data_IF_964010471223
#
_entry.id   IF_964010471223
#
_cell.length_a   1.000
_cell.length_b   1.000
_cell.length_c   1.000
_cell.angle_alpha   90.00
_cell.angle_beta   90.00
_cell.angle_gamma   90.00
#
_symmetry.space_group_name_H-M   'P 1'
#
loop_
_entity.id
_entity.type
_entity.pdbx_description
1 polymer ?
#
# COMPACT_ATOMS: atom_id res chain seq x y z
N UNK A 1 -7.32 20.07 3.16
CA UNK A 1 -6.04 21.14 3.24
C UNK A 1 -5.13 19.69 3.30
N UNK A 2 -3.91 20.40 2.46
CA UNK A 2 -3.01 19.12 2.39
C UNK A 2 -2.29 19.11 3.77
N UNK A 3 -2.08 17.52 4.13
CA UNK A 3 -0.88 17.77 5.71
C UNK A 3 -0.02 18.71 5.10
N UNK A 4 0.58 19.19 6.52
CA UNK A 4 2.52 19.85 6.25
C UNK A 4 2.87 18.77 6.00
N UNK A 5 4.12 19.27 4.88
CA UNK A 5 4.88 18.01 4.48
C UNK A 5 6.37 18.84 4.34
N UNK A 6 7.54 18.49 4.18
CA UNK A 6 8.86 19.28 3.91
C UNK A 6 9.37 17.74 2.92
N UNK A 7 10.25 18.92 1.63
CA UNK A 7 10.32 18.09 1.00
C UNK A 7 12.08 18.49 0.66
N UNK A 8 12.99 17.58 0.88
CA UNK A 8 14.51 17.94 1.44
C UNK A 8 15.10 17.29 0.11
N UNK A 9 15.57 18.33 -0.47
CA UNK A 9 16.75 18.19 -1.77
C UNK A 9 18.16 17.30 -1.30
N UNK A 10 18.03 16.24 -1.88
CA UNK A 10 19.37 14.92 -1.56
C UNK A 10 20.45 15.00 -2.85
N UNK A 11 21.24 15.87 -2.93
CA UNK A 11 22.32 15.85 -3.69
C UNK A 11 23.42 14.99 -4.14
N UNK A 12 23.21 13.96 -4.68
CA UNK A 12 23.58 12.89 -5.06
C UNK A 12 24.61 13.28 -6.44
N UNK A 13 24.68 14.02 -6.86
CA UNK A 13 26.00 15.32 -7.71
C UNK A 13 24.83 14.27 -9.02
N UNK A 14 24.32 13.66 -9.13
CA UNK A 14 23.69 13.65 -10.96
C UNK A 14 22.95 14.21 -11.63
N UNK A 15 23.48 14.88 -12.62
CA UNK A 15 22.78 15.89 -12.97
C UNK A 15 21.52 16.32 -13.75
N UNK A 16 21.46 14.72 -13.89
CA UNK A 16 20.23 14.63 -15.26
C UNK A 16 19.04 14.15 -14.02
N UNK A 17 19.03 14.12 -12.57
CA UNK A 17 18.00 13.85 -11.86
C UNK A 17 17.76 15.13 -10.74
N UNK A 18 16.52 14.82 -9.82
CA UNK A 18 16.60 15.98 -8.68
C UNK A 18 16.55 14.22 -8.01
N UNK A 19 16.81 14.66 -6.44
CA UNK A 19 16.62 13.40 -5.47
C UNK A 19 15.93 14.17 -4.13
N UNK A 20 14.82 13.99 -4.09
CA UNK A 20 14.12 14.21 -2.38
C UNK A 20 13.61 13.02 -1.94
N UNK A 21 13.74 13.65 -0.42
CA UNK A 21 13.44 13.17 0.91
C UNK A 21 12.18 13.95 1.19
N UNK A 22 11.04 12.90 1.13
CA UNK A 22 9.64 13.99 1.40
C UNK A 22 9.18 13.14 3.08
N UNK A 23 9.32 13.78 4.08
CA UNK A 23 7.78 13.40 4.62
C UNK A 23 6.83 14.61 5.72
N UNK A 24 5.92 13.99 5.49
CA UNK A 24 4.86 14.60 6.38
C UNK A 24 3.94 13.73 7.24
N UNK A 25 3.33 14.69 8.33
CA UNK A 25 2.54 13.94 9.41
C UNK A 25 1.17 13.52 8.69
N UNK A 26 0.78 12.19 9.19
CA UNK A 26 0.21 10.82 8.67
C UNK A 26 -0.86 11.26 9.82
N UNK A 27 -2.18 10.08 9.83
CA UNK A 27 -3.10 9.85 10.90
C UNK A 27 -2.15 9.36 12.34
N UNK A 28 -3.56 9.97 13.36
CA UNK A 28 -2.88 9.43 14.81
C UNK A 28 -1.27 9.67 14.73
N UNK A 29 -0.51 10.58 14.95
CA UNK A 29 0.93 10.69 14.69
C UNK A 29 1.97 10.29 14.42
N UNK A 30 1.12 9.82 13.22
CA UNK A 30 1.99 9.16 12.61
C UNK A 30 3.01 9.83 11.90
N UNK A 31 4.85 9.77 11.37
CA UNK A 31 5.34 10.12 10.21
C UNK A 31 5.44 9.60 9.37
N UNK A 32 5.39 9.71 8.20
CA UNK A 32 5.62 9.27 6.78
C UNK A 32 6.42 9.98 6.24
N UNK A 33 7.44 8.83 5.23
CA UNK A 33 8.63 8.74 4.49
C UNK A 33 8.21 8.25 3.67
N UNK A 34 8.68 9.34 2.13
CA UNK A 34 8.63 8.78 0.85
C UNK A 34 10.20 9.39 0.29
N UNK A 35 11.09 8.33 -0.65
CA UNK A 35 11.46 8.96 -1.49
C UNK A 35 11.28 9.53 -3.13
N UNK A 36 11.89 10.50 -3.21
CA UNK A 36 11.13 10.94 -5.01
C UNK A 36 12.32 11.50 -5.66
N UNK A 37 12.10 10.72 -6.92
CA UNK A 37 13.09 10.56 -7.91
C UNK A 37 12.54 11.63 -9.03
N UNK A 38 12.75 12.58 -9.43
CA UNK A 38 12.39 13.24 -10.72
C UNK A 38 13.73 13.58 -11.63
N UNK A 39 13.16 13.21 -12.96
CA UNK A 39 14.16 13.57 -13.56
C UNK A 39 14.13 14.83 -14.19
N UNK A 40 15.45 15.41 -14.60
CA UNK A 40 14.93 16.99 -14.88
C UNK A 40 14.64 16.86 -16.42
N UNK A 41 13.23 17.61 -16.01
CA UNK A 41 12.40 17.92 -17.41
C UNK A 41 11.93 19.56 -17.99
N UNK A 42 12.29 19.80 -19.21
CA UNK A 42 11.67 21.24 -19.11
C UNK A 42 9.97 21.14 -18.76
N UNK A 43 8.97 20.07 -19.06
CA UNK A 43 7.78 19.79 -18.70
C UNK A 43 7.26 19.20 -17.46
N UNK A 44 5.80 19.16 -17.39
CA UNK A 44 5.46 17.93 -16.25
C UNK A 44 5.85 16.84 -16.42
N UNK A 45 6.20 16.27 -15.33
CA UNK A 45 6.95 14.77 -15.21
C UNK A 45 5.79 13.85 -14.43
N UNK A 46 5.49 12.81 -15.84
CA UNK A 46 4.49 11.57 -14.84
C UNK A 46 4.96 11.07 -13.84
N UNK A 47 3.98 10.42 -12.78
CA UNK A 47 4.60 10.01 -11.70
C UNK A 47 4.15 8.56 -11.64
N UNK A 48 5.31 7.34 -10.84
CA UNK A 48 4.70 6.31 -10.30
C UNK A 48 5.06 5.97 -8.94
N UNK A 49 4.45 5.85 -8.03
CA UNK A 49 4.43 5.78 -6.72
C UNK A 49 4.28 3.87 -6.60
N UNK A 50 5.60 3.94 -5.81
CA UNK A 50 5.83 2.24 -5.31
C UNK A 50 5.48 1.88 -4.33
N UNK A 51 5.12 0.78 -3.84
CA UNK A 51 4.84 0.45 -2.50
C UNK A 51 5.17 -1.16 -2.13
N UNK A 52 6.04 -0.91 -0.98
CA UNK A 52 6.86 -2.15 -0.79
C UNK A 52 6.19 -3.39 -0.33
N UNK A 53 6.73 -4.45 -0.38
CA UNK A 53 6.38 -5.54 0.28
C UNK A 53 6.38 -5.77 1.81
N UNK A 54 5.12 -6.81 2.10
CA UNK A 54 5.17 -6.79 3.83
C UNK A 54 6.45 -6.56 4.87
N UNK A 55 6.80 -5.86 5.64
CA UNK A 55 8.21 -5.81 6.77
C UNK A 55 9.10 -4.97 5.53
N UNK A 56 9.07 -4.44 4.60
CA UNK A 56 9.89 -4.33 3.92
C UNK A 56 10.42 -2.58 4.10
N UNK A 57 10.41 -2.24 3.06
CA UNK A 57 10.47 -0.57 3.01
C UNK A 57 11.19 -0.30 1.52
N UNK A 58 10.75 1.17 1.12
CA UNK A 58 10.51 1.48 -0.13
C UNK A 58 11.95 1.42 -0.98
N UNK A 59 11.95 1.33 -2.36
CA UNK A 59 12.69 1.28 -3.08
C UNK A 59 14.42 2.01 -2.49
N UNK A 60 15.22 1.42 -2.87
CA UNK A 60 17.26 3.23 -2.83
C UNK A 60 16.78 3.54 -3.83
N UNK A 61 17.81 4.47 -3.98
CA UNK A 61 17.66 5.42 -4.70
C UNK A 61 18.34 4.98 -5.93
N UNK A 62 19.14 3.92 -6.19
CA UNK A 62 19.44 3.34 -7.56
C UNK A 62 18.43 2.87 -8.16
N UNK A 63 17.75 2.08 -7.69
CA UNK A 63 16.46 1.46 -8.56
C UNK A 63 15.21 2.39 -8.79
N UNK A 64 15.21 3.63 -8.26
CA UNK A 64 14.56 4.35 -8.81
C UNK A 64 14.98 5.43 -10.00
N UNK A 65 16.36 4.88 -10.28
CA UNK A 65 16.79 6.24 -11.28
C UNK A 65 16.21 5.16 -12.54
N UNK A 66 16.57 4.17 -12.62
CA UNK A 66 16.10 3.38 -13.76
C UNK A 66 14.93 3.38 -14.39
N UNK A 67 13.57 3.93 -13.66
CA UNK A 67 12.50 5.07 -14.22
C UNK A 67 12.68 6.11 -14.89
N UNK A 68 14.03 6.62 -14.16
CA UNK A 68 14.26 8.18 -15.03
C UNK A 68 14.57 7.93 -16.60
N UNK A 69 15.51 7.21 -16.30
CA UNK A 69 15.51 7.20 -17.77
C UNK A 69 14.76 6.92 -19.10
N UNK A 70 13.37 5.94 -18.70
CA UNK A 70 12.23 6.11 -19.16
C UNK A 70 11.26 7.55 -19.20
N UNK A 71 12.04 8.43 -18.36
CA UNK A 71 11.27 9.96 -18.17
C UNK A 71 10.53 10.06 -16.88
N UNK A 72 9.92 8.99 -15.89
CA UNK A 72 9.04 9.01 -15.02
C UNK A 72 9.49 9.29 -13.86
N UNK A 73 8.90 10.09 -12.95
CA UNK A 73 9.41 10.37 -11.21
C UNK A 73 8.68 9.24 -11.00
N UNK A 74 9.50 9.28 -10.24
CA UNK A 74 9.01 7.41 -8.50
C UNK A 74 9.32 8.02 -7.64
N UNK A 75 7.94 7.63 -6.93
CA UNK A 75 7.88 8.10 -5.48
C UNK A 75 7.51 7.02 -4.48
N UNK A 76 8.56 6.62 -3.94
CA UNK A 76 8.42 4.96 -3.06
C UNK A 76 8.22 5.01 -1.18
N UNK A 77 7.09 4.70 -0.96
CA UNK A 77 6.87 5.27 0.44
C UNK A 77 6.86 4.03 1.02
N UNK A 78 7.76 4.55 2.60
CA UNK A 78 8.16 3.47 3.57
C UNK A 78 6.70 3.07 4.28
N UNK A 79 6.34 2.40 4.13
CA UNK A 79 5.06 2.25 5.32
C UNK A 79 4.95 2.07 7.27
N UNK A 80 4.02 2.79 7.51
CA UNK A 80 4.29 3.14 8.86
C UNK A 80 4.33 1.37 9.91
N UNK A 81 5.79 1.64 10.83
CA UNK A 81 5.48 0.70 11.61
C UNK A 81 6.05 -0.76 11.14
N UNK A 82 7.47 -0.38 9.99
CA UNK A 82 7.50 -1.59 9.05
C UNK A 82 9.31 -0.94 8.82
N UNK A 83 9.98 -1.86 7.90
CA UNK A 83 11.79 -1.45 8.07
C UNK A 83 11.99 -0.16 7.54
N UNK A 84 11.15 0.51 7.48
CA UNK A 84 11.80 1.66 6.61
C UNK A 84 11.71 2.88 8.00
N UNK A 85 11.78 4.23 7.05
CA UNK A 85 12.22 5.66 7.83
C UNK A 85 10.64 5.97 8.91
N UNK A 86 9.56 5.56 8.28
CA UNK A 86 8.04 6.10 8.86
C UNK A 86 7.89 5.49 10.23
N UNK A 87 7.27 6.36 10.87
CA UNK A 87 6.84 6.23 12.27
C UNK A 87 5.63 5.95 12.44
N UNK A 88 5.19 4.96 13.33
CA UNK A 88 3.68 4.39 13.39
C UNK A 88 3.71 5.34 15.12
N UNK A 89 2.73 5.62 15.23
CA UNK A 89 2.46 6.26 16.80
C UNK A 89 0.79 5.76 17.03
N UNK A 90 0.71 4.75 16.52
CA UNK A 90 -0.51 3.47 17.46
C UNK A 90 -0.38 2.87 18.61
N UNK A 91 -1.14 2.60 19.58
CA UNK A 91 -0.98 2.16 20.77
C UNK A 91 -1.77 0.79 20.29
N UNK A 92 -1.84 -0.13 20.91
CA UNK A 92 -2.34 -1.63 20.96
C UNK A 92 -2.70 -2.26 22.38
N UNK A 93 -3.91 -2.77 22.52
CA UNK A 93 -3.94 -3.13 23.59
C UNK A 93 -3.44 -5.02 23.64
N UNK A 94 -3.62 -5.56 22.75
CA UNK A 94 -3.02 -6.81 22.37
C UNK A 94 -1.61 -6.62 22.73
N UNK A 95 -0.82 -5.74 23.42
CA UNK A 95 0.50 -5.38 23.34
C UNK A 95 1.56 -5.43 22.27
N UNK A 96 2.62 -5.20 22.66
CA UNK A 96 3.49 -4.73 21.40
C UNK A 96 3.99 -6.08 20.97
N UNK A 97 3.87 -5.95 19.29
CA UNK A 97 3.69 -7.19 18.83
C UNK A 97 4.65 -6.77 17.38
N UNK A 98 5.61 -7.42 17.32
CA UNK A 98 6.62 -6.91 15.64
C UNK A 98 5.89 -7.44 14.45
N UNK A 99 4.66 -8.38 14.35
CA UNK A 99 3.91 -8.42 13.36
C UNK A 99 2.26 -8.36 13.98
N UNK A 100 1.75 -8.17 13.39
CA UNK A 100 0.51 -8.06 13.75
C UNK A 100 -0.49 -7.13 13.18
N UNK A 101 0.37 -6.32 12.18
CA UNK A 101 -1.02 -5.32 11.66
C UNK A 101 -2.13 -5.62 10.87
N UNK A 102 -2.41 -6.36 10.48
CA UNK A 102 -3.53 -7.22 10.01
C UNK A 102 -4.66 -7.15 11.06
N UNK A 103 -4.50 -7.61 11.86
CA UNK A 103 -5.52 -7.79 13.48
C UNK A 103 -5.78 -6.42 13.89
N UNK A 104 -4.74 -5.97 14.09
CA UNK A 104 -4.30 -4.71 14.92
C UNK A 104 -5.17 -3.51 14.81
N UNK A 105 -6.00 -3.16 15.88
CA UNK A 105 -6.87 -2.23 16.15
C UNK A 105 -8.12 -2.67 15.57
N UNK A 106 -8.26 -4.32 15.26
CA UNK A 106 -9.60 -5.07 15.18
C UNK A 106 -10.51 -4.94 16.28
N UNK A 107 -10.13 -5.30 17.23
CA UNK A 107 -10.94 -5.53 18.70
C UNK A 107 -11.34 -4.01 19.04
N UNK A 108 -10.89 -2.84 18.83
CA UNK A 108 -11.22 -1.66 19.12
C UNK A 108 -12.33 -1.37 18.10
N UNK A 109 -12.49 -1.59 16.62
CA UNK A 109 -13.38 -1.47 15.93
C UNK A 109 -12.63 -0.27 14.51
N UNK A 110 -13.12 -0.72 13.49
CA UNK A 110 -12.83 -0.19 12.41
C UNK A 110 -11.86 1.48 12.51
N UNK A 111 -11.74 2.13 13.63
CA UNK A 111 -11.13 3.75 12.92
C UNK A 111 -9.98 3.32 14.09
N UNK A 112 -9.76 2.16 14.50
CA UNK A 112 -8.72 2.05 15.14
C UNK A 112 -7.60 0.83 14.36
N UNK A 113 -7.92 0.55 12.87
CA UNK A 113 -7.34 -0.67 12.18
C UNK A 113 -6.29 0.09 11.75
N UNK A 114 -5.02 -0.30 12.29
CA UNK A 114 -3.47 0.15 11.42
C UNK A 114 -3.33 0.03 9.60
N UNK A 115 -3.90 -0.47 9.30
CA UNK A 115 -4.17 -0.21 7.45
C UNK A 115 -4.95 0.50 7.23
N UNK A 116 -6.23 1.29 7.87
CA UNK A 116 -6.82 2.14 7.62
C UNK A 116 -5.63 3.47 7.80
N UNK A 117 -5.00 3.37 8.25
CA UNK A 117 -4.27 4.82 8.57
C UNK A 117 -3.34 4.70 7.65
N UNK A 118 -2.45 3.50 7.23
CA UNK A 118 -1.84 3.44 6.15
C UNK A 118 -2.45 3.84 4.95
N UNK A 119 -3.80 3.57 4.42
CA UNK A 119 -4.51 3.77 3.59
C UNK A 119 -4.70 5.31 3.57
N UNK A 120 -4.97 6.21 4.32
CA UNK A 120 -4.80 7.53 4.51
C UNK A 120 -3.49 8.28 4.17
N UNK A 121 -2.53 7.87 4.93
CA UNK A 121 -0.78 8.04 4.32
C UNK A 121 -0.99 8.08 2.75
N UNK A 122 -1.45 6.60 2.32
CA UNK A 122 -1.46 6.90 0.62
C UNK A 122 -2.30 8.11 0.00
N UNK A 123 -3.64 8.05 0.64
CA UNK A 123 -4.26 9.23 -0.21
C UNK A 123 -3.53 10.70 0.04
N UNK A 124 -3.16 10.89 1.57
CA UNK A 124 -2.14 12.04 1.45
C UNK A 124 -0.93 11.75 0.97
N UNK A 125 0.03 11.03 0.44
CA UNK A 125 1.26 10.93 -0.32
C UNK A 125 0.61 11.24 -1.67
N UNK A 126 -0.21 10.46 -2.54
CA UNK A 126 -0.82 10.56 -3.37
C UNK A 126 -1.20 12.74 -4.05
N UNK A 127 -1.69 13.19 -3.08
CA UNK A 127 -2.11 14.51 -2.88
C UNK A 127 -1.10 15.33 -2.58
N UNK A 128 -0.02 15.07 -2.37
CA UNK A 128 1.09 16.02 -1.76
C UNK A 128 1.71 15.62 -3.40
N UNK A 129 2.11 14.65 -3.48
CA UNK A 129 2.95 14.55 -4.75
C UNK A 129 1.98 14.99 -5.95
N UNK A 130 0.95 14.76 -6.48
CA UNK A 130 0.26 15.77 -7.21
C UNK A 130 0.11 17.47 -7.20
N UNK A 131 0.29 18.03 -6.28
CA UNK A 131 0.69 19.59 -5.83
C UNK A 131 1.69 20.11 -6.42
N UNK A 132 2.95 19.55 -6.48
CA UNK A 132 4.29 19.57 -7.00
C UNK A 132 4.24 19.95 -8.19
N UNK A 133 5.03 21.23 -8.43
CA UNK A 133 4.57 22.09 -9.80
C UNK A 133 5.12 21.34 -10.91
N UNK A 134 6.53 20.38 -10.39
CA UNK A 134 7.00 19.22 -11.76
C UNK A 134 6.35 18.21 -12.06
N UNK A 135 4.81 17.94 -11.45
CA UNK A 135 4.04 16.57 -11.38
C UNK A 135 3.27 16.96 -12.41
N UNK A 136 2.94 16.35 -13.02
CA UNK A 136 1.78 15.73 -14.39
C UNK A 136 0.90 15.25 -13.24
N UNK A 137 -0.14 15.21 -12.66
CA UNK A 137 -1.33 15.07 -11.90
C UNK A 137 -2.28 14.35 -12.54
N UNK A 138 -1.94 14.56 -13.91
CA UNK A 138 -2.69 13.52 -14.67
C UNK A 138 -2.01 12.26 -15.72
N UNK A 139 -1.30 12.24 -14.94
CA UNK A 139 -0.29 10.94 -15.72
C UNK A 139 0.35 10.31 -14.08
N UNK A 140 -0.70 10.33 -13.49
CA UNK A 140 -0.23 9.27 -12.38
C UNK A 140 -0.52 7.50 -12.23
N UNK A 141 0.58 6.72 -11.83
CA UNK A 141 0.37 5.50 -12.03
C UNK A 141 1.20 5.03 -10.39
N UNK A 142 0.76 3.89 -10.06
CA UNK A 142 0.87 3.13 -9.19
C UNK A 142 1.16 1.40 -9.43
N UNK A 143 2.36 0.90 -8.17
CA UNK A 143 2.64 -0.47 -8.63
C UNK A 143 3.32 -0.63 -7.08
N UNK A 144 3.47 -2.43 -6.99
CA UNK A 144 4.03 -2.94 -5.99
C UNK A 144 3.66 -4.76 -6.42
N UNK A 145 4.14 -5.07 -5.32
CA UNK A 145 4.04 -6.63 -5.05
C UNK A 145 3.51 -7.24 -3.23
N UNK A 146 3.09 -8.08 -3.61
CA UNK A 146 2.59 -8.59 -2.03
C UNK A 146 1.61 -7.34 -1.19
N UNK A 147 1.59 -7.31 -0.26
CA UNK A 147 1.46 -5.76 0.29
C UNK A 147 1.83 -4.45 -0.39
N UNK A 148 2.50 -4.75 -1.08
CA UNK A 148 2.56 -3.26 -2.10
C UNK A 148 2.15 -3.23 -3.19
N UNK A 149 1.26 -4.24 -3.94
CA UNK A 149 0.17 -4.78 -4.86
C UNK A 149 -1.06 -3.95 -4.41
N UNK A 150 -1.40 -5.07 -2.79
CA UNK A 150 -2.21 -4.48 -2.40
C UNK A 150 -2.73 -2.91 -1.98
N UNK A 151 -1.66 -2.22 -1.76
CA UNK A 151 -1.46 -0.32 -1.61
C UNK A 151 -1.41 0.21 -2.69
N UNK A 152 -0.88 -0.54 -3.72
CA UNK A 152 -1.27 -0.09 -5.39
C UNK A 152 -2.27 0.39 -5.65
N UNK A 153 -3.31 -0.59 -5.52
CA UNK A 153 -4.70 -0.93 -5.72
C UNK A 153 -5.46 0.20 -4.88
N UNK A 154 -5.47 0.35 -3.30
CA UNK A 154 -5.72 1.00 -2.52
C UNK A 154 -5.48 2.44 -3.42
N UNK A 155 -4.41 2.96 -3.34
CA UNK A 155 -3.78 4.39 -4.05
C UNK A 155 -5.13 4.79 -5.21
N UNK A 156 -5.26 4.12 -6.30
CA UNK A 156 -6.28 4.03 -7.65
C UNK A 156 -7.41 4.03 -6.55
N UNK A 157 -8.01 2.95 -5.55
CA UNK A 157 -8.87 3.56 -5.27
C UNK A 157 -9.79 4.50 -4.67
N UNK A 158 -8.72 5.09 -3.82
CA UNK A 158 -8.80 6.06 -3.29
C UNK A 158 -8.88 7.55 -3.51
N UNK A 159 -7.71 7.56 -4.83
CA UNK A 159 -7.42 8.56 -5.66
C UNK A 159 -7.91 8.74 -7.60
N UNK A 160 -8.91 9.11 -7.88
CA UNK A 160 -9.24 8.72 -9.42
C UNK A 160 -8.26 9.19 -10.18
N UNK A 161 -7.21 10.30 -9.85
CA UNK A 161 -5.94 10.78 -10.78
C UNK A 161 -5.04 9.49 -10.55
N UNK A 162 -5.39 7.93 -10.41
CA UNK A 162 -4.40 7.59 -10.59
C UNK A 162 -4.85 6.40 -11.60
N UNK A 163 -4.27 6.50 -13.22
CA UNK A 163 -4.80 6.01 -14.44
C UNK A 163 -4.35 4.86 -14.58
N UNK A 164 -2.83 4.12 -14.18
CA UNK A 164 -2.44 2.93 -14.17
C UNK A 164 -2.25 2.01 -13.59
N UNK A 165 -2.64 1.14 -12.69
CA UNK A 165 -1.85 0.53 -11.67
C UNK A 165 -2.07 -1.21 -11.82
N UNK A 166 -0.35 -1.15 -11.69
CA UNK A 166 0.48 -2.45 -11.46
C UNK A 166 0.01 -3.49 -10.31
N UNK A 167 -0.74 -4.61 -9.78
CA UNK A 167 -0.38 -4.87 -8.81
C UNK A 167 0.11 -6.62 -8.64
N UNK A 168 1.03 -6.89 -8.25
CA UNK A 168 1.82 -8.43 -8.22
C UNK A 168 0.93 -8.92 -7.35
N UNK A 169 1.10 -10.01 -7.42
CA UNK A 169 0.48 -11.02 -6.02
C UNK A 169 0.04 -9.98 -5.12
N UNK A 170 -1.35 -9.38 -4.96
CA UNK A 170 -1.78 -8.04 -4.38
C UNK A 170 -2.44 -9.34 -2.78
N UNK A 171 -1.72 -8.72 -1.37
CA UNK A 171 -2.27 -9.31 -0.35
C UNK A 171 -3.43 -8.36 0.03
N UNK A 172 -3.68 -8.69 1.34
CA UNK A 172 -4.77 -8.12 2.23
C UNK A 172 -6.20 -7.66 1.38
N UNK A 173 -6.48 -9.31 1.11
CA UNK A 173 -7.82 -9.76 0.29
C UNK A 173 -8.35 -10.61 0.74
N UNK A 174 -9.63 -10.81 1.20
CA UNK A 174 -10.41 -11.81 1.21
C UNK A 174 -9.99 -12.75 2.09
N UNK A 175 -9.90 -11.63 3.81
CA UNK A 175 -9.56 -12.57 5.12
C UNK A 175 -10.64 -13.35 5.88
N UNK A 176 -11.70 -13.95 5.21
CA UNK A 176 -12.73 -14.84 5.41
C UNK A 176 -12.26 -15.89 4.71
N UNK A 177 -12.04 -16.08 3.45
CA UNK A 177 -11.37 -16.78 2.24
C UNK A 177 -9.72 -17.58 3.44
N UNK A 178 -9.55 -16.55 3.60
CA UNK A 178 -7.59 -16.85 4.31
C UNK A 178 -7.84 -17.83 5.27
N UNK A 179 -9.08 -17.40 6.28
CA UNK A 179 -9.21 -18.34 7.81
C UNK A 179 -10.01 -19.93 7.35
N UNK A 180 -10.79 -19.44 6.30
CA UNK A 180 -11.29 -21.10 6.26
C UNK A 180 -10.79 -22.06 5.16
N UNK A 181 -9.65 -21.31 4.51
CA UNK A 181 -8.32 -22.47 3.89
C UNK A 181 -7.53 -22.87 4.79
N UNK A 182 -7.54 -21.87 6.30
CA UNK A 182 -6.82 -22.66 7.28
C UNK A 182 -5.42 -22.93 7.31
N UNK A 183 -4.46 -22.63 5.98
CA UNK A 183 -3.06 -22.12 6.03
C UNK A 183 -2.19 -20.75 6.60
N UNK A 184 -1.40 -21.23 7.48
CA UNK A 184 -0.76 -20.38 8.36
C UNK A 184 0.40 -19.61 7.66
N UNK A 185 0.21 -19.31 6.59
CA UNK A 185 1.42 -18.66 5.80
C UNK A 185 1.65 -17.40 6.86
N UNK A 186 3.29 -17.05 6.70
CA UNK A 186 3.45 -15.98 8.01
C UNK A 186 3.21 -14.90 7.46
N UNK A 187 2.60 -14.66 6.05
CA UNK A 187 1.63 -12.88 6.22
C UNK A 187 0.51 -12.68 6.83
N UNK A 188 0.03 -13.85 6.91
CA UNK A 188 -1.67 -14.54 7.49
C UNK A 188 -1.53 -14.60 9.02
N UNK A 189 -0.13 -15.01 9.75
CA UNK A 189 0.11 -15.52 10.46
C UNK A 189 -0.79 -15.10 12.39
N UNK A 190 -0.80 -13.73 12.48
CA UNK A 190 -1.86 -12.76 13.13
C UNK A 190 -2.70 -12.66 12.91
N UNK A 191 -3.55 -13.22 11.98
CA UNK A 191 -5.17 -13.49 12.16
C UNK A 191 -5.23 -14.80 12.55
N UNK A 192 -4.74 -15.77 12.29
CA UNK A 192 -4.56 -17.43 13.08
C UNK A 192 -4.44 -16.99 14.39
N UNK A 193 -3.32 -16.28 14.64
CA UNK A 193 -2.78 -16.59 16.13
C UNK A 193 -3.91 -15.42 17.15
N UNK A 194 -4.71 -14.54 16.37
CA UNK A 194 -5.59 -14.04 17.57
C UNK A 194 -6.84 -14.98 17.46
N UNK A 195 -7.61 -15.97 16.93
CA UNK A 195 -8.24 -16.94 16.84
C UNK A 195 -7.76 -17.83 17.54
N UNK A 196 -6.57 -18.42 17.77
CA UNK A 196 -5.68 -19.40 18.58
C UNK A 196 -5.50 -18.88 20.27
N UNK A 197 -5.76 -17.59 20.23
CA UNK A 197 -4.87 -17.05 21.85
C UNK A 197 -5.95 -16.35 22.37
N UNK A 198 -6.63 -15.71 21.79
CA UNK A 198 -8.02 -14.38 22.23
C UNK A 198 -8.86 -15.17 21.92
N UNK A 199 -9.50 -15.51 20.96
CA UNK A 199 -11.07 -16.05 20.31
C UNK A 199 -10.57 -17.66 19.98
N UNK A 200 -10.25 -18.49 20.91
CA UNK A 200 -10.24 -20.14 20.47
C UNK A 200 -11.56 -20.75 20.17
N UNK A 201 -12.69 -19.88 20.55
CA UNK A 201 -14.06 -20.55 20.05
C UNK A 201 -14.80 -19.92 19.04
N UNK A 202 -13.78 -18.71 18.60
CA UNK A 202 -14.66 -17.62 17.25
C UNK A 202 -16.00 -16.97 18.16
N UNK A 203 -16.13 -16.56 19.15
CA UNK A 203 -17.31 -16.04 19.38
C UNK A 203 -17.13 -14.42 18.91
N UNK A 204 -16.12 -14.05 18.53
CA UNK A 204 -16.02 -13.10 17.82
C UNK A 204 -16.06 -12.51 16.80
N UNK A 205 -15.80 -13.73 15.63
CA UNK A 205 -15.23 -13.79 14.32
C UNK A 205 -16.35 -13.19 13.71
N UNK A 206 -17.31 -12.99 13.24
CA UNK A 206 -18.43 -12.20 13.10
C UNK A 206 -18.20 -10.79 12.81
N UNK A 207 -18.06 -10.49 13.92
CA UNK A 207 -17.47 -8.97 14.48
C UNK A 207 -16.33 -8.43 13.94
N UNK A 208 -15.35 -9.28 14.51
CA UNK A 208 -13.89 -9.20 13.47
C UNK A 208 -13.95 -9.36 12.20
N UNK A 209 -14.10 -9.88 11.55
CA UNK A 209 -14.57 -9.88 9.87
C UNK A 209 -15.26 -9.26 9.51
N UNK A 210 -16.35 -8.40 9.90
CA UNK A 210 -16.73 -6.84 9.64
C UNK A 210 -15.81 -5.95 9.87
N UNK A 211 -15.35 -5.92 10.94
CA UNK A 211 -13.97 -4.67 11.02
C UNK A 211 -13.20 -4.79 9.83
N UNK A 212 -12.48 -6.34 9.83
CA UNK A 212 -11.52 -6.62 8.43
C UNK A 212 -12.18 -6.05 7.27
N UNK A 213 -12.95 -6.02 7.08
CA UNK A 213 -14.14 -5.87 5.69
C UNK A 213 -13.54 -4.29 4.96
N UNK A 214 -13.57 -3.35 6.15
CA UNK A 214 -12.84 -1.90 5.74
C UNK A 214 -11.73 -1.70 5.25
N UNK A 215 -10.57 -2.85 4.99
CA UNK A 215 -9.27 -2.56 5.21
C UNK A 215 -9.28 -3.99 3.95
N UNK A 216 -10.29 -4.41 3.75
CA UNK A 216 -9.77 -6.05 2.55
C UNK A 216 -10.13 -4.97 1.43
N UNK A 217 -8.91 -5.20 0.26
CA UNK A 217 -8.82 -4.45 -1.06
C UNK A 217 -10.07 -4.65 -1.84
N UNK A 218 -10.75 -6.23 -1.85
CA UNK A 218 -11.53 -6.67 -2.80
C UNK A 218 -12.92 -5.56 -1.92
N UNK A 219 -12.79 -5.54 -1.08
CA UNK A 219 -14.16 -4.57 -1.05
C UNK A 219 -13.85 -2.80 -1.87
N UNK A 220 -12.55 -2.47 -1.84
CA UNK A 220 -12.18 -1.19 -2.74
C UNK A 220 -12.08 -0.96 -4.52
N UNK A 221 -11.83 -2.36 -4.75
CA UNK A 221 -11.85 -2.39 -5.85
C UNK A 221 -12.44 -1.99 -7.09
N UNK A 222 -13.83 -2.11 -6.81
CA UNK A 222 -15.00 -1.45 -7.59
C UNK A 222 -14.98 0.38 -7.76
N UNK A 223 -14.02 0.82 -6.87
CA UNK A 223 -13.74 2.16 -6.67
C UNK A 223 -12.74 2.79 -8.25
N UNK A 224 -11.94 2.18 -8.24
CA UNK A 224 -11.20 2.02 -9.00
C UNK A 224 -11.23 2.80 -10.81
N UNK A 225 -11.16 3.66 -11.22
CA UNK A 225 -11.53 4.11 -11.86
C UNK A 225 -10.38 3.67 -13.29
N UNK A 226 -8.92 4.05 -12.95
CA UNK A 226 -7.83 3.74 -13.70
C UNK A 226 -8.05 2.15 -14.36
N UNK A 227 -6.58 1.89 -15.56
CA UNK A 227 -6.67 0.71 -15.79
C UNK A 227 -5.77 0.11 -14.61
N UNK A 228 -6.17 -1.76 -14.53
CA UNK A 228 -5.41 -2.15 -13.90
C UNK A 228 -4.85 -3.41 -13.98
N UNK A 229 -3.56 -3.90 -14.26
CA UNK A 229 -3.34 -5.10 -14.83
C UNK A 229 -2.74 -5.94 -13.59
N UNK A 230 -3.67 -7.22 -13.26
CA UNK A 230 -2.54 -7.68 -12.25
C UNK A 230 -2.18 -9.09 -12.28
N UNK A 231 -1.06 -9.74 -11.45
CA UNK A 231 0.16 -10.73 -11.60
C UNK A 231 -0.25 -11.73 -10.90
N UNK A 232 -0.22 -12.82 -11.26
CA UNK A 232 -1.22 -14.15 -10.40
C UNK A 232 -0.15 -15.00 -10.47
N UNK A 233 0.14 -15.52 -9.50
CA UNK A 233 1.08 -17.32 -9.65
C UNK A 233 0.01 -17.86 -8.64
N UNK A 234 -0.11 -19.41 -9.44
CA UNK A 234 -1.38 -19.72 -9.32
C UNK A 234 -0.55 -20.97 -8.17
N UNK A 235 0.52 -21.14 -7.72
CA UNK A 235 1.31 -21.82 -6.78
C UNK A 235 1.26 -21.08 -5.70
N UNK A 236 1.23 -19.52 -5.55
CA UNK A 236 1.30 -18.66 -4.22
C UNK A 236 0.49 -19.05 -3.27
N UNK A 237 1.48 -19.56 -2.30
CA UNK A 237 1.18 -20.11 -1.14
C UNK A 237 1.19 -19.03 -0.16
N UNK A 238 1.19 -17.81 -0.18
CA UNK A 238 1.35 -16.78 0.88
C UNK A 238 0.22 -15.94 0.59
N UNK A 239 0.11 -15.18 -0.88
CA UNK A 239 -1.18 -14.44 -0.96
C UNK A 239 -2.31 -15.26 -2.13
N UNK A 240 -2.93 -16.29 -1.39
CA UNK A 240 -3.20 -17.28 -2.12
C UNK A 240 -4.53 -16.57 -3.47
N UNK A 241 -4.24 -17.52 -4.75
CA UNK A 241 -4.44 -17.17 -5.72
C UNK A 241 -5.95 -16.71 -6.01
N UNK A 242 -6.72 -17.31 -5.29
CA UNK A 242 -8.23 -17.52 -4.64
C UNK A 242 -8.72 -15.37 -4.23
N UNK A 243 -7.89 -15.39 -3.46
CA UNK A 243 -8.07 -14.15 -2.61
C UNK A 243 -7.41 -13.05 -3.47
N UNK A 244 -6.60 -13.13 -4.49
CA UNK A 244 -6.17 -12.42 -5.61
C UNK A 244 -7.39 -12.16 -6.83
N UNK A 245 -7.98 -13.24 -7.29
CA UNK A 245 -9.19 -13.17 -7.82
C UNK A 245 -10.45 -12.66 -7.63
N UNK A 246 -10.68 -12.69 -6.40
CA UNK A 246 -11.74 -12.04 -5.36
C UNK A 246 -11.55 -10.73 -5.87
N UNK A 247 -10.49 -9.95 -5.37
CA UNK A 247 -10.14 -8.28 -6.16
C UNK A 247 -10.60 -8.29 -7.59
N UNK A 248 -9.76 -8.96 -8.32
CA UNK A 248 -9.92 -8.97 -9.79
C UNK A 248 -11.19 -9.08 -10.55
N UNK A 249 -11.99 -10.06 -9.80
CA UNK A 249 -13.17 -9.79 -10.18
C UNK A 249 -14.48 -9.21 -9.70
N UNK A 250 -13.67 -7.92 -8.83
CA UNK A 250 -14.91 -6.54 -8.22
C UNK A 250 -14.16 -5.61 -9.04
N UNK A 251 -13.25 -5.92 -9.81
CA UNK A 251 -13.35 -4.49 -10.50
C UNK A 251 -13.71 -3.85 -11.81
N UNK A 252 -14.18 -2.83 -11.93
CA UNK A 252 -15.34 -2.62 -12.95
C UNK A 252 -14.48 -1.61 -13.91
N UNK A 253 -13.42 -1.39 -13.31
CA UNK A 253 -12.13 -0.81 -14.54
C UNK A 253 -12.08 -1.32 -16.12
N UNK A 254 -10.86 -0.95 -17.09
CA UNK A 254 -10.40 -1.44 -17.81
C UNK A 254 -9.44 -2.78 -16.91
N UNK A 255 -9.37 -4.12 -17.34
CA UNK A 255 -8.95 -4.57 -16.77
C UNK A 255 -7.90 -6.10 -17.18
N UNK A 256 -6.64 -6.31 -16.94
CA UNK A 256 -5.53 -7.20 -17.43
C UNK A 256 -5.29 -8.42 -16.64
N UNK A 257 -5.34 -9.68 -16.51
CA UNK A 257 -4.05 -10.36 -15.44
C UNK A 257 -3.15 -11.21 -16.46
N UNK A 258 -2.20 -11.51 -15.63
CA UNK A 258 -1.25 -12.33 -16.09
C UNK A 258 -0.91 -13.46 -14.87
N UNK A 259 -0.93 -14.57 -15.72
CA UNK A 259 -0.51 -15.59 -14.82
C UNK A 259 1.25 -15.86 -14.71
N UNK A 260 1.76 -16.20 -14.09
CA UNK A 260 2.83 -16.43 -13.76
C UNK A 260 3.13 -18.23 -13.67
#
# INVERSE_FOLDING_TARGET
TLPGYQLEERNFHIPQVKCYELTFEGSKEGKVYARVVLPKSEGKVPIIFHFHGYMGRGLDWADMLAYTVAGYGVVSMDVRGQSGYSQDGLRSPLGNTVKGHIIRGAVEGRDHLFYKDVYLDIYQLVEIVASLPQVDEKRLSSYGASQGGALALVAAALNPRIEKTVAIYPFLSDFRRVLEIGNTSEAYDELFRYFKFHDPFHETEEEIMATLAYIDVKNLAHRIKGEVKMITGLDDDVCYPITQFAIYNRLTCDKAYRIM
#
